data_IF_142392853037
#
_entry.id   IF_142392853037
#
_cell.length_a   1.000
_cell.length_b   1.000
_cell.length_c   1.000
_cell.angle_alpha   90.00
_cell.angle_beta   90.00
_cell.angle_gamma   90.00
#
_symmetry.space_group_name_H-M   'P 1'
#
loop_
_entity.id
_entity.type
_entity.pdbx_description
1 polymer ?
#
# COMPACT_ATOMS: atom_id res chain seq x y z
N UNK A 1 6.21 -1.46 18.27
CA UNK A 1 6.16 -1.30 16.27
C UNK A 1 7.16 0.04 16.63
N UNK A 2 6.75 1.22 16.75
CA UNK A 2 7.39 2.21 15.84
C UNK A 2 9.25 2.81 16.47
N UNK A 3 8.95 2.21 17.89
CA UNK A 3 10.75 2.47 18.83
C UNK A 3 11.41 1.00 18.25
N UNK A 4 10.68 0.09 18.17
CA UNK A 4 11.54 -1.46 17.38
C UNK A 4 11.83 -1.68 16.34
N UNK A 5 10.96 -0.76 15.64
CA UNK A 5 11.23 -0.84 14.21
C UNK A 5 12.61 0.49 13.83
N UNK A 6 12.74 1.60 14.84
CA UNK A 6 14.12 2.32 14.89
C UNK A 6 15.06 1.62 15.50
N UNK A 7 14.82 0.70 16.47
CA UNK A 7 15.98 0.19 16.95
C UNK A 7 16.43 -0.79 15.73
N UNK A 8 15.68 -1.63 15.08
CA UNK A 8 16.23 -2.49 13.74
C UNK A 8 16.76 -1.90 12.71
N UNK A 9 16.73 -0.19 12.34
CA UNK A 9 16.98 0.14 11.57
C UNK A 9 18.03 0.59 12.36
N UNK A 10 18.56 1.14 13.48
CA UNK A 10 20.15 1.23 14.02
C UNK A 10 20.59 0.23 14.04
N UNK A 11 20.53 -1.07 14.02
CA UNK A 11 21.20 -2.48 14.16
C UNK A 11 21.55 -2.50 12.93
N UNK A 12 20.60 -2.35 11.88
CA UNK A 12 20.90 -3.63 10.15
C UNK A 12 21.75 -2.07 9.72
N UNK A 13 21.95 -0.74 10.22
CA UNK A 13 22.72 0.53 9.55
C UNK A 13 23.78 0.24 10.55
N UNK A 14 24.71 -0.46 11.66
CA UNK A 14 25.54 -1.01 12.08
C UNK A 14 26.49 -2.19 11.05
N UNK A 15 25.31 -2.84 10.83
CA UNK A 15 25.87 -3.81 9.79
C UNK A 15 25.84 -3.69 8.60
N UNK A 16 25.95 -2.18 7.81
CA UNK A 16 26.11 -1.75 6.61
C UNK A 16 24.52 -2.41 5.42
N UNK A 17 23.51 -2.56 6.27
CA UNK A 17 22.66 -3.40 5.95
C UNK A 17 21.40 -2.30 5.71
N UNK A 18 20.48 -2.15 4.85
CA UNK A 18 19.05 -1.82 4.87
C UNK A 18 18.37 -1.86 5.89
N UNK A 19 17.16 -1.60 6.30
CA UNK A 19 16.15 -1.79 6.96
C UNK A 19 15.27 -2.58 6.42
N UNK A 20 15.15 -3.98 6.91
CA UNK A 20 13.63 -4.81 6.20
C UNK A 20 12.54 -4.07 5.80
N UNK A 21 11.76 -4.57 5.38
CA UNK A 21 10.22 -4.25 4.97
C UNK A 21 9.59 -4.90 6.18
N UNK A 22 8.34 -4.14 6.25
CA UNK A 22 7.15 -4.29 7.54
C UNK A 22 6.43 -5.88 7.17
N UNK A 23 6.61 -6.37 7.87
CA UNK A 23 5.74 -8.21 8.24
C UNK A 23 4.49 -7.26 8.28
N UNK A 24 3.68 -8.57 8.36
CA UNK A 24 2.05 -8.22 9.05
C UNK A 24 1.61 -7.64 10.15
N UNK A 25 2.63 -7.91 10.90
CA UNK A 25 1.90 -7.42 12.14
C UNK A 25 2.21 -5.81 12.48
N UNK A 26 3.76 -6.21 12.10
CA UNK A 26 3.60 -4.31 11.85
C UNK A 26 2.83 -3.44 11.60
N UNK A 27 2.82 -3.71 10.40
CA UNK A 27 1.68 -3.13 9.14
C UNK A 27 0.14 -2.91 9.56
N UNK A 28 -0.21 -4.22 11.05
CA UNK A 28 -1.29 -3.95 11.81
C UNK A 28 -1.51 -3.37 12.52
N UNK A 29 -0.44 -3.23 13.51
CA UNK A 29 -0.09 -1.93 14.20
C UNK A 29 -0.09 -0.84 13.65
N UNK A 30 0.79 -0.63 12.38
CA UNK A 30 1.03 0.46 11.90
C UNK A 30 -0.97 1.15 11.76
N UNK A 31 -1.40 0.16 11.11
CA UNK A 31 -2.65 0.89 10.71
C UNK A 31 -3.79 0.83 12.04
N UNK A 32 -3.49 0.57 13.36
CA UNK A 32 -4.04 1.11 14.17
C UNK A 32 -3.81 2.18 14.79
N UNK A 33 -2.41 2.47 14.31
CA UNK A 33 -1.81 3.96 14.86
C UNK A 33 -2.80 4.69 14.11
N UNK A 34 -2.64 4.72 12.53
CA UNK A 34 -3.50 5.77 11.72
C UNK A 34 -4.84 5.79 11.86
N UNK A 35 -5.80 4.72 12.47
CA UNK A 35 -7.42 4.95 12.84
C UNK A 35 -6.96 5.99 14.46
N UNK A 36 -6.22 6.73 14.69
CA UNK A 36 -6.12 7.33 15.96
C UNK A 36 -6.14 8.67 15.40
N UNK A 37 -7.36 9.56 15.85
CA UNK A 37 -7.33 10.91 15.67
C UNK A 37 -6.60 11.98 15.38
N UNK A 38 -5.55 11.72 16.54
CA UNK A 38 -4.48 12.81 16.55
C UNK A 38 -3.51 11.51 16.67
N UNK A 39 -2.23 12.05 16.31
CA UNK A 39 -0.96 10.69 16.65
C UNK A 39 0.42 11.83 16.14
N UNK A 40 1.21 12.17 16.99
CA UNK A 40 2.15 12.83 16.95
C UNK A 40 3.41 12.56 15.90
N UNK A 41 3.51 11.36 15.50
CA UNK A 41 4.21 10.60 14.58
C UNK A 41 3.54 10.33 13.15
N UNK A 42 2.37 11.50 12.59
CA UNK A 42 1.43 10.50 11.86
C UNK A 42 2.63 10.60 10.59
N UNK A 43 3.43 11.60 10.08
CA UNK A 43 4.10 11.53 8.64
C UNK A 43 5.19 10.55 9.00
N UNK A 44 5.59 10.16 9.88
CA UNK A 44 6.55 8.64 10.13
C UNK A 44 5.86 7.47 9.58
N UNK A 45 4.27 7.09 10.64
CA UNK A 45 3.72 6.15 10.04
C UNK A 45 3.14 6.46 9.03
N UNK A 46 3.06 7.22 7.67
CA UNK A 46 2.68 7.24 6.59
C UNK A 46 3.84 7.04 5.71
N UNK A 47 4.75 6.96 5.57
CA UNK A 47 6.34 7.09 4.76
C UNK A 47 6.55 5.12 4.98
N UNK A 48 6.58 5.24 6.50
CA UNK A 48 6.69 3.41 6.33
C UNK A 48 5.08 2.77 6.01
N UNK A 49 4.22 3.09 5.72
CA UNK A 49 2.53 2.78 5.09
C UNK A 49 3.06 2.78 3.89
N UNK A 50 3.75 3.17 3.06
CA UNK A 50 3.95 3.87 1.77
C UNK A 50 5.07 3.15 1.17
N UNK A 51 6.32 3.41 1.73
CA UNK A 51 7.41 2.66 1.27
C UNK A 51 7.56 1.60 1.98
N UNK A 52 7.72 1.05 3.25
CA UNK A 52 8.27 -0.03 3.61
C UNK A 52 7.13 -1.44 3.87
N UNK A 53 6.26 -1.47 3.25
CA UNK A 53 5.40 -2.61 3.35
C UNK A 53 5.45 -2.98 1.23
N UNK A 54 5.87 -4.63 1.49
CA UNK A 54 6.00 -5.05 0.33
C UNK A 54 4.59 -5.11 -0.44
N UNK A 55 4.81 -4.82 -1.97
CA UNK A 55 3.65 -4.91 -2.89
C UNK A 55 3.40 -6.38 -2.97
N UNK A 56 2.41 -6.23 -4.12
CA UNK A 56 1.96 -8.04 -4.41
C UNK A 56 0.90 -8.56 -3.18
N UNK A 57 1.09 -10.02 -3.04
CA UNK A 57 0.09 -10.76 -2.65
C UNK A 57 0.92 -11.39 -1.05
N UNK A 58 1.97 -10.15 -0.95
CA UNK A 58 2.48 -10.59 0.27
C UNK A 58 1.36 -10.33 1.87
N UNK A 59 1.17 -11.16 3.02
CA UNK A 59 0.62 -10.80 3.69
C UNK A 59 0.77 -9.67 4.63
N UNK A 60 2.15 -8.91 5.07
CA UNK A 60 1.69 -7.17 5.04
C UNK A 60 0.79 -6.18 3.55
N UNK A 61 1.17 -6.47 2.65
CA UNK A 61 0.50 -6.19 1.51
C UNK A 61 -0.81 -5.98 1.61
N UNK A 62 -1.69 -7.62 2.14
CA UNK A 62 -3.41 -8.11 2.37
C UNK A 62 -3.81 -6.91 3.32
N UNK A 63 -2.76 -6.75 4.41
CA UNK A 63 -3.14 -5.95 5.43
C UNK A 63 -3.17 -4.50 4.95
N UNK A 64 -2.60 -3.98 4.61
CA UNK A 64 -2.33 -2.44 4.01
C UNK A 64 -3.43 -2.20 2.65
N UNK A 65 -3.76 -3.55 1.77
CA UNK A 65 -4.56 -3.36 0.54
C UNK A 65 -5.91 -3.08 1.52
N UNK A 66 -6.19 -4.10 2.54
CA UNK A 66 -7.33 -3.96 3.35
C UNK A 66 -7.45 -2.53 3.99
N UNK A 67 -6.73 -2.11 4.64
CA UNK A 67 -6.84 -0.90 5.38
C UNK A 67 -7.58 0.45 4.12
N UNK A 68 -6.52 0.70 3.17
CA UNK A 68 -6.86 1.41 2.46
C UNK A 68 -7.97 1.22 1.48
N UNK A 69 -8.50 0.25 1.30
CA UNK A 69 -9.66 -0.21 0.69
C UNK A 69 -10.97 0.25 1.57
N UNK A 70 -10.63 0.26 2.95
CA UNK A 70 -12.00 0.52 3.62
C UNK A 70 -11.61 2.21 4.23
N UNK A 71 -10.73 2.73 4.08
CA UNK A 71 -10.47 3.99 3.74
C UNK A 71 -11.28 4.84 2.13
N UNK A 72 -10.95 4.18 1.53
CA UNK A 72 -11.55 4.73 0.23
C UNK A 72 -12.80 4.45 -0.27
N UNK A 73 -13.34 3.24 0.44
CA UNK A 73 -14.95 3.33 0.77
C UNK A 73 -15.42 4.38 1.74
N UNK A 74 -14.63 4.80 2.88
CA UNK A 74 -15.35 5.55 3.71
C UNK A 74 -15.84 4.33 4.90
N UNK A 75 -15.68 3.54 4.75
CA UNK A 75 -15.86 2.37 6.05
C UNK A 75 -14.95 2.80 7.55
N UNK A 76 -13.44 3.00 7.19
CA UNK A 76 -12.87 3.73 8.42
C UNK A 76 -12.38 5.01 7.85
N UNK A 77 -12.77 5.42 9.28
CA UNK A 77 -12.11 7.31 9.23
C UNK A 77 -10.55 7.28 9.74
N UNK A 78 -9.95 7.81 8.85
CA UNK A 78 -8.40 8.01 9.15
C UNK A 78 -8.33 9.63 9.06
N UNK A 79 -7.86 10.30 9.59
CA UNK A 79 -7.82 11.58 9.51
C UNK A 79 -6.20 12.25 8.76
N UNK A 80 -5.57 11.20 8.63
CA UNK A 80 -4.05 11.48 7.92
C UNK A 80 -4.13 10.81 6.23
N UNK A 81 -4.87 10.14 5.61
CA UNK A 81 -5.36 9.75 4.30
C UNK A 81 -6.82 9.61 3.96
N UNK A 82 -7.24 10.87 2.96
CA UNK A 82 -8.85 11.02 2.48
C UNK A 82 -8.49 9.75 1.34
N UNK A 83 -9.99 9.44 1.47
CA UNK A 83 -10.83 8.64 0.13
C UNK A 83 -9.51 8.61 -0.80
N UNK A 84 -9.55 9.47 -1.80
CA UNK A 84 -9.26 9.69 -2.88
C UNK A 84 -7.43 9.36 -2.49
N UNK A 85 -7.06 9.56 -2.05
CA UNK A 85 -5.67 9.63 -1.42
C UNK A 85 -5.03 8.24 -1.26
N UNK A 86 -6.23 7.47 -0.16
CA UNK A 86 -6.38 6.00 -0.48
C UNK A 86 -6.50 4.94 -1.53
N UNK A 87 -7.24 5.49 -2.45
CA UNK A 87 -7.43 4.97 -4.01
C UNK A 87 -5.97 4.91 -4.63
N UNK A 88 -5.55 6.72 -4.86
CA UNK A 88 -4.21 6.61 -5.46
C UNK A 88 -3.05 5.36 -4.81
N UNK A 89 -2.90 5.39 -3.37
CA UNK A 89 -1.90 4.44 -2.82
C UNK A 89 -2.37 2.93 -2.88
N UNK A 90 -3.75 2.36 -2.90
CA UNK A 90 -3.82 0.97 -3.80
C UNK A 90 -3.42 0.92 -5.27
N UNK A 91 -3.21 2.21 -5.81
CA UNK A 91 -2.82 1.88 -7.53
C UNK A 91 -1.43 2.19 -7.43
N UNK A 92 -0.47 1.69 -6.01
CA UNK A 92 1.01 1.77 -6.63
C UNK A 92 0.91 0.36 -5.99
N UNK A 93 0.67 -0.48 -5.59
CA UNK A 93 0.68 -1.78 -4.94
C UNK A 93 1.16 -2.69 -6.25
N UNK A 94 1.53 -2.51 -7.26
CA UNK A 94 2.02 -3.29 -8.26
C UNK A 94 0.74 -4.66 -8.76
N UNK A 95 -0.13 -4.96 -7.91
CA UNK A 95 -1.14 -5.80 -8.30
C UNK A 95 -1.33 -6.82 -7.45
N UNK A 96 -2.42 -7.65 -7.23
CA UNK A 96 -2.98 -8.84 -6.20
C UNK A 96 -3.42 -8.29 -5.76
N UNK A 97 -4.00 -7.77 -3.71
CA UNK A 97 -4.68 -7.46 -2.87
C UNK A 97 -5.43 -5.73 -3.86
N UNK A 98 -4.66 -5.40 -4.42
CA UNK A 98 -5.01 -4.04 -4.55
C UNK A 98 -6.55 -4.10 -5.60
N UNK A 99 -6.42 -5.03 -6.43
CA UNK A 99 -7.36 -5.00 -7.91
C UNK A 99 -9.26 -4.88 -7.54
N UNK A 100 -9.35 -6.15 -6.32
CA UNK A 100 -10.80 -6.44 -6.48
C UNK A 100 -10.93 -4.26 -5.87
N UNK A 101 -10.40 -4.31 -4.65
CA UNK A 101 -10.54 -2.65 -4.34
C UNK A 101 -10.97 -1.62 -5.08
N UNK A 102 -10.40 -1.88 -6.48
CA UNK A 102 -9.71 -0.86 -7.26
C UNK A 102 -11.05 -0.83 -8.36
N UNK A 103 -11.52 -2.05 -8.18
CA UNK A 103 -12.68 -2.46 -9.40
C UNK A 103 -13.73 -1.74 -8.80
N UNK A 104 -14.49 -2.01 -7.02
CA UNK A 104 -15.27 -1.54 -6.14
C UNK A 104 -15.56 0.47 -6.38
N UNK A 105 -13.95 0.17 -6.57
CA UNK A 105 -14.18 2.20 -6.26
C UNK A 105 -14.23 2.75 -7.33
N UNK A 106 -14.52 1.69 -8.79
CA UNK A 106 -14.86 2.64 -10.34
C UNK A 106 -16.39 2.99 -9.93
N UNK A 107 -17.65 2.59 -9.18
CA UNK A 107 -18.94 2.92 -9.19
C UNK A 107 -18.78 3.84 -8.27
N UNK A 108 -17.80 4.66 -7.05
CA UNK A 108 -18.10 5.45 -6.54
C UNK A 108 -17.59 6.75 -6.96
N UNK A 109 -18.14 7.57 -7.46
CA UNK A 109 -18.58 9.09 -7.43
C UNK A 109 -16.86 9.96 -7.56
N UNK A 110 -16.79 10.15 -6.09
CA UNK A 110 -15.28 10.40 -5.62
C UNK A 110 -14.26 9.96 -6.15
N UNK A 111 -14.09 8.63 -6.19
CA UNK A 111 -13.12 7.71 -6.24
C UNK A 111 -12.70 7.30 -8.14
N UNK A 112 -13.74 7.40 -8.58
CA UNK A 112 -14.03 6.94 -9.92
C UNK A 112 -13.00 7.70 -10.83
N UNK A 113 -12.60 9.08 -10.35
CA UNK A 113 -11.71 9.65 -11.48
C UNK A 113 -10.26 9.33 -11.17
N UNK A 114 -10.29 8.31 -10.22
CA UNK A 114 -8.82 8.44 -9.34
C UNK A 114 -8.64 7.28 -9.89
N UNK A 115 -9.28 6.23 -9.90
CA UNK A 115 -9.16 4.71 -10.55
C UNK A 115 -8.24 5.08 -11.71
N UNK A 116 -9.42 5.40 -12.37
CA UNK A 116 -9.08 5.33 -13.93
C UNK A 116 -7.42 5.64 -14.79
N UNK A 117 -6.46 6.45 -14.25
CA UNK A 117 -5.13 5.59 -14.02
C UNK A 117 -4.15 4.96 -14.28
N UNK A 118 -4.40 4.41 -12.67
CA UNK A 118 -3.59 3.22 -12.17
C UNK A 118 -4.60 2.21 -12.60
N UNK A 119 -5.94 1.80 -12.79
CA UNK A 119 -6.31 0.57 -13.35
C UNK A 119 -5.82 0.31 -14.46
N UNK A 120 -5.90 1.47 -15.49
CA UNK A 120 -6.01 1.59 -17.09
C UNK A 120 -4.41 1.19 -17.22
N UNK A 121 -3.65 1.65 -16.73
CA UNK A 121 -2.08 1.15 -16.13
C UNK A 121 -1.88 -0.28 -15.84
N UNK A 122 -2.53 -0.86 -14.95
CA UNK A 122 -2.44 -2.46 -14.56
C UNK A 122 -3.19 -3.47 -16.08
N UNK A 123 -4.46 -2.82 -16.46
CA UNK A 123 -5.05 -3.70 -17.50
C UNK A 123 -4.07 -3.93 -18.45
N UNK A 124 -3.86 -2.58 -19.48
CA UNK A 124 -2.72 -2.50 -20.41
C UNK A 124 -1.57 -3.76 -19.74
N UNK A 125 -0.65 -3.43 -18.67
CA UNK A 125 -0.27 -4.37 -18.78
C UNK A 125 0.03 -5.55 -18.29
N UNK A 126 -1.17 -6.51 -18.09
CA UNK A 126 -2.01 -8.06 -18.03
C UNK A 126 -2.17 -8.31 -19.38
N UNK A 127 -2.50 -7.24 -20.24
CA UNK A 127 -3.53 -7.28 -21.75
C UNK A 127 -2.12 -7.32 -22.80
N UNK A 128 -0.55 -7.01 -22.52
CA UNK A 128 0.40 -6.60 -23.53
C UNK A 128 1.11 -8.26 -23.15
N UNK A 129 1.00 -9.33 -24.29
CA UNK A 129 1.80 -10.62 -23.78
C UNK A 129 3.02 -10.08 -23.88
N UNK A 130 3.78 -10.84 -23.06
CA UNK A 130 5.29 -10.61 -22.94
C UNK A 130 5.71 -10.92 -24.58
N UNK A 131 5.96 -9.84 -24.95
CA UNK A 131 7.26 -9.76 -26.57
C UNK A 131 8.60 -9.89 -25.94
N UNK A 132 8.37 -11.02 -25.32
CA UNK A 132 10.22 -11.26 -25.16
C UNK A 132 10.75 -12.60 -26.49
N UNK A 133 10.84 -11.87 -27.49
CA UNK A 133 11.28 -12.92 -28.56
C UNK A 133 11.95 -14.28 -28.19
N UNK A 134 11.03 -15.43 -28.24
CA UNK A 134 11.54 -16.73 -27.98
C UNK A 134 12.11 -16.73 -29.60
N UNK A 135 13.16 -16.02 -29.71
CA UNK A 135 14.43 -16.86 -30.25
C UNK A 135 14.75 -18.24 -30.02
N UNK A 136 13.64 -18.92 -30.65
CA UNK A 136 14.32 -20.24 -30.85
C UNK A 136 15.81 -20.56 -31.22
N UNK A 137 16.28 -21.56 -30.53
CA UNK A 137 17.48 -22.12 -30.78
C UNK A 137 17.00 -23.67 -31.20
#
# INVERSE_FOLDING_TARGET
>A
MLIEYQKHVEERAQEGLPPLALDAEQVSALVELLKLPKLDNSEQCLELLIHRVPPGVDQAAYVKAGFLADVAKGEVKCAYITPVKATELLGTMMGGYNIQPLIDLLDKEDTAATVGRPLKRKLIAALLPSMLPVTCI
#
